data_IF_708626342783
#
_entry.id   IF_708626342783
#
_cell.length_a   1.000
_cell.length_b   1.000
_cell.length_c   1.000
_cell.angle_alpha   90.00
_cell.angle_beta   90.00
_cell.angle_gamma   90.00
#
_symmetry.space_group_name_H-M   'P 1'
#
loop_
_entity.id
_entity.type
_entity.pdbx_description
1 polymer ?
#
# COMPACT_ATOMS: atom_id res chain seq x y z
N UNK A 1 -6.73 -12.38 21.73
CA UNK A 1 -5.00 -11.78 20.76
C UNK A 1 -5.29 -10.59 19.28
N UNK A 2 -4.84 -9.86 19.58
CA UNK A 2 -5.00 -8.63 18.97
C UNK A 2 -5.14 -8.78 17.02
N UNK A 3 -6.38 -7.98 16.60
CA UNK A 3 -6.49 -8.18 15.23
C UNK A 3 -4.92 -7.63 14.64
N UNK A 4 -4.78 -8.75 13.16
CA UNK A 4 -3.77 -7.99 12.81
C UNK A 4 -4.10 -7.66 11.26
N UNK A 5 -3.30 -6.39 10.98
CA UNK A 5 -3.43 -5.29 10.45
C UNK A 5 -1.96 -5.17 9.24
N UNK A 6 -2.32 -5.79 8.20
CA UNK A 6 -1.35 -5.92 7.12
C UNK A 6 -1.68 -4.73 6.45
N UNK A 7 -0.47 -3.88 6.67
CA UNK A 7 -0.11 -2.75 5.32
C UNK A 7 0.88 -2.80 4.21
N UNK A 8 0.58 -2.72 3.08
CA UNK A 8 1.20 -2.94 1.69
C UNK A 8 1.27 -1.82 1.24
N UNK A 9 2.02 -1.62 0.12
CA UNK A 9 2.26 -0.63 -0.78
C UNK A 9 0.77 -1.09 -1.71
N UNK A 10 0.69 -2.31 -1.99
CA UNK A 10 -0.22 -2.74 -3.01
C UNK A 10 -1.49 -3.96 -2.35
N UNK A 11 -2.59 -3.41 -2.56
CA UNK A 11 -3.43 -4.80 -2.24
C UNK A 11 -3.96 -5.84 -3.29
N UNK A 12 -4.25 -6.76 -3.21
CA UNK A 12 -4.95 -7.83 -4.07
C UNK A 12 -6.01 -7.86 -3.84
N UNK A 13 -6.88 -7.20 -4.49
CA UNK A 13 -8.56 -7.30 -4.05
C UNK A 13 -8.81 -8.70 -5.05
N UNK A 14 -10.01 -9.53 -4.00
CA UNK A 14 -10.58 -10.79 -4.43
C UNK A 14 -11.36 -10.24 -5.84
N UNK A 15 -11.70 -9.24 -6.38
CA UNK A 15 -12.12 -9.14 -7.54
C UNK A 15 -11.34 -8.85 -8.97
N UNK A 16 -10.00 -8.80 -8.67
CA UNK A 16 -8.93 -8.49 -9.40
C UNK A 16 -8.48 -10.67 -10.32
N UNK A 17 -9.81 -10.50 -10.86
CA UNK A 17 -9.40 -11.81 -11.90
C UNK A 17 -7.85 -11.95 -12.33
N UNK A 18 -6.97 -12.69 -11.96
CA UNK A 18 -5.71 -12.61 -12.35
C UNK A 18 -5.02 -11.52 -11.72
N UNK A 19 -4.94 -11.40 -10.59
CA UNK A 19 -4.02 -10.09 -9.55
C UNK A 19 -2.39 -10.65 -9.82
N UNK A 20 -2.01 -9.80 -10.43
CA UNK A 20 -0.04 -9.75 -11.31
C UNK A 20 0.49 -10.14 -9.82
N UNK A 21 1.13 -11.58 -10.19
CA UNK A 21 1.99 -12.44 -9.57
C UNK A 21 2.97 -11.61 -9.01
N UNK A 22 2.90 -10.60 -7.85
CA UNK A 22 3.92 -10.47 -6.43
C UNK A 22 3.90 -11.69 -5.50
N UNK A 23 5.41 -11.76 -5.09
CA UNK A 23 5.20 -12.86 -4.27
C UNK A 23 4.92 -12.37 -2.83
N UNK A 24 5.41 -11.15 -2.44
CA UNK A 24 4.52 -10.70 -1.83
C UNK A 24 2.86 -10.73 -1.24
N UNK A 25 2.38 -10.55 -2.51
CA UNK A 25 0.65 -10.26 -2.19
C UNK A 25 0.03 -12.10 -1.86
N UNK A 26 1.01 -13.03 -2.68
CA UNK A 26 0.96 -14.41 -2.35
C UNK A 26 0.61 -14.64 -0.96
N UNK A 27 2.16 -14.48 -0.34
CA UNK A 27 2.67 -14.20 0.97
C UNK A 27 1.90 -13.75 2.33
N UNK A 28 1.06 -12.23 1.62
CA UNK A 28 0.86 -11.54 2.75
C UNK A 28 -0.82 -12.52 2.54
N UNK A 29 -1.54 -12.75 1.39
CA UNK A 29 -2.51 -13.37 1.38
C UNK A 29 -2.63 -15.12 2.02
N UNK A 30 -1.96 -15.74 2.25
CA UNK A 30 -1.22 -16.78 3.06
C UNK A 30 -1.73 -16.69 4.56
N UNK A 31 -1.20 -14.99 4.79
CA UNK A 31 -1.17 -14.82 6.49
C UNK A 31 -2.45 -14.25 6.74
N UNK A 32 -3.30 -13.99 5.77
CA UNK A 32 -4.49 -13.07 6.28
C UNK A 32 -5.37 -14.38 7.14
N UNK A 33 -6.10 -13.85 8.34
CA UNK A 33 -6.99 -14.72 8.71
C UNK A 33 -8.94 -13.85 9.17
N UNK A 34 -9.58 -14.31 9.08
CA UNK A 34 -11.31 -14.21 9.48
C UNK A 34 -10.49 -13.20 10.61
N UNK A 35 -11.13 -12.08 10.37
CA UNK A 35 -11.03 -11.40 11.35
C UNK A 35 -9.80 -9.78 10.99
N UNK A 36 -8.88 -10.56 10.43
CA UNK A 36 -8.15 -9.47 9.59
C UNK A 36 -8.16 -8.44 8.89
N UNK A 37 -7.59 -7.07 9.00
CA UNK A 37 -7.56 -6.21 7.95
C UNK A 37 -5.95 -5.87 7.23
N UNK A 38 -6.17 -5.57 5.69
CA UNK A 38 -4.95 -5.70 4.53
C UNK A 38 -5.41 -3.90 4.62
N UNK A 39 -4.37 -3.13 4.59
CA UNK A 39 -4.47 -1.72 4.22
C UNK A 39 -3.43 -1.50 2.98
N UNK A 40 -4.12 -0.45 1.96
CA UNK A 40 -2.75 -0.54 1.16
C UNK A 40 -3.10 0.59 0.02
N UNK A 41 -2.56 0.55 -1.25
CA UNK A 41 -2.97 0.73 -2.34
C UNK A 41 -4.03 0.09 -3.26
N UNK A 42 -5.05 0.12 -3.61
CA UNK A 42 -6.07 -0.27 -4.73
C UNK A 42 -5.28 -1.10 -6.07
N UNK A 43 -4.45 -0.21 -6.42
CA UNK A 43 -4.92 -0.19 -8.28
C UNK A 43 -4.77 0.83 -8.98
N UNK A 44 -5.18 1.40 -8.30
CA UNK A 44 -5.90 2.80 -9.35
C UNK A 44 -5.31 4.05 -9.12
N UNK A 45 -6.03 5.10 -10.59
CA UNK A 45 -5.28 5.98 -9.64
C UNK A 45 -6.83 6.95 -10.27
N UNK A 46 -7.25 7.62 -9.29
CA UNK A 46 -7.90 9.19 -9.18
C UNK A 46 -7.81 10.35 -8.98
N UNK A 47 -8.33 11.01 -9.61
CA UNK A 47 -8.33 12.48 -9.55
C UNK A 47 -8.77 13.49 -8.40
N UNK A 48 -9.48 12.71 -7.51
CA UNK A 48 -10.16 12.81 -6.13
C UNK A 48 -9.59 11.92 -4.83
N UNK A 49 -9.46 12.63 -4.19
CA UNK A 49 -9.25 11.85 -2.84
C UNK A 49 -10.74 11.66 -2.14
N UNK A 50 -11.45 10.75 -2.07
CA UNK A 50 -12.38 10.48 -1.47
C UNK A 50 -12.63 10.47 -0.11
N UNK A 51 -11.22 10.94 0.50
CA UNK A 51 -11.37 10.79 1.89
C UNK A 51 -11.30 10.04 2.90
N UNK A 52 -11.35 9.12 2.62
CA UNK A 52 -11.64 7.56 3.32
C UNK A 52 -11.07 6.64 2.52
N UNK A 53 -10.47 5.32 3.10
CA UNK A 53 -10.63 4.36 2.67
C UNK A 53 -11.66 3.34 1.29
N UNK A 54 -11.52 3.15 0.73
CA UNK A 54 -12.89 2.08 0.40
C UNK A 54 -12.77 0.62 0.69
N UNK A 55 -13.94 0.41 1.76
CA UNK A 55 -14.02 -1.19 2.17
C UNK A 55 -14.48 -2.31 1.36
N UNK A 56 -13.93 -3.37 1.65
CA UNK A 56 -14.37 -4.47 1.12
C UNK A 56 -14.40 -5.34 1.71
N UNK A 57 -15.29 -6.44 1.91
CA UNK A 57 -14.92 -7.99 2.88
C UNK A 57 -14.82 -8.90 1.82
N UNK A 58 -14.06 -9.95 2.68
CA UNK A 58 -14.09 -11.37 1.61
C UNK A 58 -13.63 -12.05 2.10
N UNK A 59 -14.16 -13.74 3.05
CA UNK A 59 -13.64 -14.57 3.36
C UNK A 59 -13.26 -14.07 5.09
N UNK A 60 -14.38 -13.04 5.34
CA UNK A 60 -14.40 -12.78 6.60
C UNK A 60 -12.79 -11.76 6.69
N UNK A 61 -12.29 -11.30 5.94
CA UNK A 61 -10.86 -10.54 6.15
C UNK A 61 -11.41 -8.99 5.27
N UNK A 62 -11.38 -7.63 5.96
CA UNK A 62 -11.62 -6.67 5.48
C UNK A 62 -10.25 -6.07 4.77
N UNK A 63 -11.05 -5.37 3.51
CA UNK A 63 -9.69 -4.71 3.12
C UNK A 63 -10.00 -3.32 3.06
N UNK A 64 -9.14 -2.54 3.36
CA UNK A 64 -8.91 -0.83 3.04
C UNK A 64 -8.59 -0.24 2.03
N UNK A 65 -8.74 -0.04 1.06
CA UNK A 65 -7.86 0.61 0.30
C UNK A 65 -7.79 2.17 -0.16
N UNK A 66 -6.88 2.76 -0.92
CA UNK A 66 -7.07 4.49 -1.46
C UNK A 66 -6.21 3.93 -2.81
N UNK A 67 -6.91 5.09 -3.12
CA UNK A 67 -6.58 5.46 -5.33
C UNK A 67 -5.42 6.32 -4.56
N UNK A 68 -4.16 6.35 -5.95
CA UNK A 68 -3.23 7.37 -5.63
C UNK A 68 -4.06 8.27 -6.95
N UNK A 69 -3.62 9.49 -6.67
CA UNK A 69 -3.49 11.11 -7.90
C UNK A 69 -2.35 10.25 -8.86
N UNK A 70 -2.72 11.20 -9.52
CA UNK A 70 -1.55 10.94 -11.01
C UNK A 70 -0.41 11.45 -10.45
N UNK A 71 0.00 12.84 -9.39
CA UNK A 71 1.35 13.48 -8.94
C UNK A 71 1.52 12.19 -8.00
N UNK A 72 0.81 11.13 -6.86
CA UNK A 72 1.33 10.79 -6.22
C UNK A 72 1.47 9.54 -6.56
N UNK A 73 0.91 8.70 -7.95
CA UNK A 73 1.57 7.68 -8.21
C UNK A 73 3.08 7.88 -9.26
N UNK A 74 3.42 8.82 -9.75
CA UNK A 74 4.55 9.40 -10.04
C UNK A 74 5.66 9.93 -9.30
N UNK A 75 4.99 10.49 -7.97
CA UNK A 75 6.09 10.44 -6.86
C UNK A 75 6.65 9.71 -6.20
N UNK A 76 5.80 9.16 -5.67
CA UNK A 76 5.78 7.77 -4.53
C UNK A 76 6.09 6.44 -5.32
N UNK A 77 5.38 6.37 -6.44
CA UNK A 77 5.82 4.87 -6.90
C UNK A 77 6.47 4.50 -8.05
N UNK A 78 6.58 5.24 -9.12
CA UNK A 78 7.29 5.48 -10.48
C UNK A 78 8.35 6.06 -9.54
N UNK A 79 8.79 7.20 -8.97
CA UNK A 79 9.53 7.96 -8.87
C UNK A 79 10.25 7.12 -7.49
N UNK A 80 10.57 7.83 -6.40
CA UNK A 80 11.14 7.04 -5.25
C UNK A 80 11.06 5.48 -4.87
N UNK A 81 10.10 5.10 -5.19
CA UNK A 81 10.31 3.49 -4.54
C UNK A 81 10.68 3.19 -6.00
N UNK A 82 10.73 3.33 -6.79
CA UNK A 82 10.73 2.14 -8.13
C UNK A 82 12.03 2.92 -9.13
N UNK A 83 12.31 4.18 -9.20
CA UNK A 83 12.85 4.94 -9.50
C UNK A 83 14.89 5.11 -8.78
N UNK A 84 14.49 5.17 -7.65
CA UNK A 84 15.50 5.31 -6.52
C UNK A 84 15.50 4.48 -5.26
N UNK A 85 14.74 3.85 -4.88
CA UNK A 85 15.11 2.81 -3.85
C UNK A 85 15.16 1.49 -4.53
N UNK A 86 14.53 1.02 -4.97
CA UNK A 86 14.33 -0.60 -5.79
C UNK A 86 15.87 -0.85 -6.20
N UNK A 87 16.68 0.71 -7.62
CA UNK A 87 17.75 0.19 -8.13
C UNK A 87 18.51 0.33 -6.98
N UNK A 88 18.88 1.41 -5.88
CA UNK A 88 19.60 1.12 -4.88
C UNK A 88 19.72 -0.48 -4.34
N UNK A 89 18.43 -0.26 -3.47
CA UNK A 89 18.58 -2.09 -3.07
C UNK A 89 19.29 -3.10 -4.07
N UNK A 90 19.16 -3.14 -5.45
CA UNK A 90 19.09 -4.28 -5.75
C UNK A 90 20.39 -3.96 -6.59
N UNK A 91 21.44 -3.46 -5.82
CA UNK A 91 23.01 -2.59 -6.12
C UNK A 91 22.85 -2.28 -8.04
N UNK A 92 21.97 -1.60 -8.43
CA UNK A 92 22.14 -1.27 -9.89
C UNK A 92 22.09 -0.08 -9.54
N UNK A 93 23.26 0.98 -9.09
CA UNK A 93 23.50 2.12 -8.69
C UNK A 93 23.85 3.05 -10.16
N UNK A 94 23.88 2.65 -11.11
CA UNK A 94 23.89 2.98 -12.55
C UNK A 94 22.17 3.49 -13.12
N UNK A 95 21.07 2.68 -12.80
CA UNK A 95 19.47 3.20 -12.90
C UNK A 95 19.39 4.03 -11.82
N UNK A 96 19.77 4.42 -11.07
CA UNK A 96 19.59 4.87 -9.42
C UNK A 96 19.09 6.34 -9.83
N UNK A 97 18.06 7.18 -9.80
CA UNK A 97 18.05 8.60 -9.65
C UNK A 97 17.10 8.86 -8.70
N UNK A 98 17.52 10.16 -8.23
CA UNK A 98 16.93 10.63 -6.94
C UNK A 98 16.44 11.75 -7.19
N UNK A 99 15.44 12.18 -7.22
CA UNK A 99 15.27 13.79 -7.14
C UNK A 99 14.20 13.98 -6.09
N UNK A 100 14.33 15.43 -5.32
CA UNK A 100 13.51 15.98 -4.18
C UNK A 100 12.37 15.86 -4.18
N UNK A 101 11.79 16.27 -5.22
CA UNK A 101 10.24 16.51 -5.19
C UNK A 101 9.69 14.73 -5.38
N UNK A 102 10.45 13.90 -5.92
CA UNK A 102 9.79 12.48 -5.19
C UNK A 102 10.42 12.29 -4.30
N UNK A 103 10.68 12.41 -3.36
CA UNK A 103 11.35 12.12 -2.05
C UNK A 103 10.31 12.59 -1.01
N UNK A 104 10.00 14.23 -1.32
CA UNK A 104 8.80 14.55 -0.87
C UNK A 104 7.46 14.01 -1.03
N UNK A 105 7.40 13.80 -2.05
CA UNK A 105 6.08 13.19 -2.56
C UNK A 105 6.02 11.82 -1.31
N UNK A 106 6.88 10.94 -1.98
CA UNK A 106 7.23 9.55 -0.93
C UNK A 106 6.69 9.67 0.24
N UNK A 107 7.55 11.00 1.10
CA UNK A 107 7.05 10.83 2.12
C UNK A 107 5.58 11.55 2.71
N UNK A 108 4.99 12.55 1.91
CA UNK A 108 3.63 12.57 2.02
C UNK A 108 2.51 11.52 1.67
N UNK A 109 2.89 11.08 0.23
CA UNK A 109 1.86 9.58 0.47
C UNK A 109 1.83 8.57 1.58
N UNK A 110 3.29 8.47 2.50
CA UNK A 110 2.91 7.71 3.34
C UNK A 110 2.16 8.23 4.42
N UNK A 111 2.84 9.48 4.95
CA UNK A 111 2.18 10.56 5.99
C UNK A 111 0.32 10.32 5.65
N UNK A 112 0.16 10.35 4.58
CA UNK A 112 -1.37 10.18 4.23
C UNK A 112 -2.12 9.18 4.47
N UNK A 113 -1.10 8.27 3.89
CA UNK A 113 -1.74 6.58 3.78
C UNK A 113 -1.76 6.01 5.70
N UNK A 114 -0.88 6.66 6.61
CA UNK A 114 -1.05 6.83 8.22
C UNK A 114 -2.12 6.88 8.57
N UNK A 115 -2.31 8.04 8.29
CA UNK A 115 -3.35 9.45 8.57
C UNK A 115 -4.82 8.55 8.03
N UNK A 116 -4.86 8.13 7.25
CA UNK A 116 -6.03 7.46 6.37
C UNK A 116 -6.43 5.89 7.29
N UNK A 117 -5.22 5.01 7.66
CA UNK A 117 -5.41 4.13 8.74
C UNK A 117 -5.75 4.00 9.83
N UNK A 118 -5.19 5.24 10.64
CA UNK A 118 -5.41 5.64 11.99
C UNK A 118 -6.99 5.58 12.75
N UNK A 119 -7.84 5.63 12.06
CA UNK A 119 -9.16 6.02 12.24
C UNK A 119 -9.90 4.42 12.04
N UNK A 120 -9.07 3.39 11.81
CA UNK A 120 -9.55 1.98 11.30
C UNK A 120 -9.05 1.39 12.51
N UNK A 121 -8.27 1.39 13.00
CA UNK A 121 -7.14 1.00 14.15
C UNK A 121 -8.19 1.08 15.87
N UNK A 122 -7.92 -0.17 15.83
CA UNK A 122 -7.96 -0.96 17.51
C UNK A 122 -7.05 -0.94 18.17
N UNK A 123 -7.06 -0.52 20.06
CA UNK A 123 -5.87 -0.35 20.89
C UNK A 123 -4.61 -1.25 20.78
N UNK A 124 -5.56 -2.75 20.64
CA UNK A 124 -4.61 -4.05 20.54
C UNK A 124 -4.60 -4.68 19.61
N UNK A 125 -4.75 -3.92 18.10
CA UNK A 125 -4.14 -4.35 16.87
C UNK A 125 -2.47 -4.40 17.14
N UNK A 126 -2.51 -5.26 16.30
CA UNK A 126 -1.13 -5.48 16.10
C UNK A 126 -0.68 -5.26 13.97
N UNK A 127 0.32 -3.94 13.99
CA UNK A 127 0.37 -3.68 12.19
C UNK A 127 1.83 -4.14 12.44
N UNK A 128 1.48 -4.75 10.98
CA UNK A 128 2.48 -5.51 10.20
C UNK A 128 2.77 -4.52 9.33
N UNK A 129 3.93 -3.90 8.91
CA UNK A 129 3.88 -2.88 7.22
C UNK A 129 4.99 -3.86 6.48
N UNK A 130 4.76 -3.73 5.27
CA UNK A 130 5.55 -4.73 4.10
C UNK A 130 5.96 -3.52 3.15
#
# INVERSE_FOLDING_TARGET
>A
MGRLVVVSNRVSLPTDKGAKAGGLAVALEEAMTPGSLWFGWSGRRSASDAGRPAIAEHRGITYATLDLSEAEYRRFYVGFSNGALWPLLHYRSGLFDFRRDEFEGYLAVNERFAARLAPLLDPDDVIWIH
#
